data_IF_564003853006
#
_entry.id   IF_564003853006
#
_cell.length_a   1.000
_cell.length_b   1.000
_cell.length_c   1.000
_cell.angle_alpha   90.00
_cell.angle_beta   90.00
_cell.angle_gamma   90.00
#
_symmetry.space_group_name_H-M   'P 1'
#
loop_
_entity.id
_entity.type
_entity.pdbx_description
1 polymer ?
#
# COMPACT_ATOMS: atom_id res chain seq x y z
N UNK A 1 27.15 -12.04 -6.09
CA UNK A 1 26.22 -10.73 -5.84
C UNK A 1 24.82 -11.57 -4.82
N UNK A 2 25.67 -11.58 -3.38
CA UNK A 2 24.49 -10.77 -2.58
C UNK A 2 23.28 -11.66 -2.23
N UNK A 3 23.58 -12.60 -1.30
CA UNK A 3 22.79 -12.98 -0.64
C UNK A 3 22.49 -12.92 1.00
N UNK A 4 22.58 -11.47 0.39
CA UNK A 4 22.02 -10.91 2.01
C UNK A 4 20.56 -10.89 2.01
N UNK A 5 19.65 -11.25 2.75
CA UNK A 5 18.29 -11.25 3.39
C UNK A 5 17.26 -10.83 2.81
N UNK A 6 17.00 -11.98 1.40
CA UNK A 6 16.28 -11.81 0.74
C UNK A 6 14.63 -11.36 0.81
N UNK A 7 14.14 -11.74 2.04
CA UNK A 7 13.19 -12.23 3.28
C UNK A 7 12.72 -11.23 4.11
N UNK A 8 13.71 -10.20 4.53
CA UNK A 8 13.55 -9.11 5.51
C UNK A 8 12.45 -7.75 4.86
N UNK A 9 11.13 -8.08 5.41
CA UNK A 9 9.54 -7.67 5.34
C UNK A 9 9.95 -5.77 4.99
N UNK A 10 10.88 -5.07 6.05
CA UNK A 10 10.75 -4.06 6.21
C UNK A 10 12.17 -3.19 5.28
N UNK A 11 12.60 -4.29 5.02
CA UNK A 11 13.54 -3.79 3.70
C UNK A 11 12.63 -3.91 2.51
N UNK A 12 12.42 -4.77 2.39
CA UNK A 12 11.74 -4.85 1.16
C UNK A 12 10.36 -3.51 1.05
N UNK A 13 9.61 -3.22 1.96
CA UNK A 13 9.04 -2.27 2.02
C UNK A 13 9.78 -1.18 1.73
N UNK A 14 10.88 -0.25 2.40
CA UNK A 14 11.58 0.50 2.27
C UNK A 14 11.59 0.64 0.88
N UNK A 15 12.35 -0.31 0.03
CA UNK A 15 12.61 -0.82 -1.16
C UNK A 15 11.34 -0.22 -2.28
N UNK A 16 10.01 -1.06 -1.75
CA UNK A 16 8.87 -0.56 -2.75
C UNK A 16 8.31 1.25 -2.48
N UNK A 17 8.37 1.56 -1.42
CA UNK A 17 7.92 2.90 -1.24
C UNK A 17 9.37 4.08 -1.74
N UNK A 18 10.70 3.25 -1.82
CA UNK A 18 11.62 4.58 -2.45
C UNK A 18 11.06 4.45 -4.25
N UNK A 19 10.82 3.60 -4.78
CA UNK A 19 10.74 3.39 -6.00
C UNK A 19 9.08 4.42 -6.55
N UNK A 20 8.34 4.13 -5.51
CA UNK A 20 6.99 4.44 -5.59
C UNK A 20 6.99 5.91 -5.14
N UNK A 21 7.71 6.47 -4.17
CA UNK A 21 8.15 8.24 -3.58
C UNK A 21 8.75 8.90 -4.86
N UNK A 22 9.92 8.26 -4.73
CA UNK A 22 11.41 9.44 -5.26
C UNK A 22 11.22 9.95 -5.95
N UNK A 23 10.86 11.42 -6.32
CA UNK A 23 10.67 12.45 -7.21
C UNK A 23 12.03 12.94 -8.23
N UNK A 24 11.56 12.46 -9.08
CA UNK A 24 12.67 12.46 -10.63
C UNK A 24 13.22 11.21 -11.10
N UNK A 25 12.67 10.33 -10.54
CA UNK A 25 12.83 8.83 -11.11
C UNK A 25 12.21 8.73 -12.56
N UNK A 26 12.48 9.34 -13.28
CA UNK A 26 11.64 8.99 -15.01
C UNK A 26 11.16 8.33 -15.18
N UNK A 27 11.11 6.78 -14.80
CA UNK A 27 10.76 5.38 -15.20
C UNK A 27 10.35 5.10 -13.46
N UNK A 28 9.31 5.39 -12.80
CA UNK A 28 9.03 4.57 -11.95
C UNK A 28 8.84 3.09 -12.31
N UNK A 29 9.61 2.00 -12.11
CA UNK A 29 8.90 0.35 -12.32
C UNK A 29 8.05 0.22 -11.27
N UNK A 30 6.62 0.76 -11.54
CA UNK A 30 5.36 0.17 -10.85
C UNK A 30 5.19 -1.61 -10.71
N UNK A 31 5.63 -2.27 -11.74
CA UNK A 31 5.57 -3.53 -11.44
C UNK A 31 6.54 -4.08 -10.63
N UNK A 32 7.90 -3.74 -10.79
CA UNK A 32 8.97 -4.24 -9.38
C UNK A 32 8.54 -3.58 -8.21
N UNK A 33 7.91 -2.45 -8.02
CA UNK A 33 7.53 -2.01 -7.08
C UNK A 33 6.45 -2.70 -6.31
N UNK A 34 5.38 -3.19 -6.79
CA UNK A 34 4.34 -3.89 -6.80
C UNK A 34 4.63 -5.77 -6.40
N UNK A 35 5.68 -6.15 -6.89
CA UNK A 35 5.95 -7.41 -6.97
C UNK A 35 6.67 -7.37 -5.53
N UNK A 36 7.50 -6.76 -5.31
CA UNK A 36 8.57 -6.02 -3.86
C UNK A 36 7.46 -5.81 -2.90
N UNK A 37 6.83 -5.23 -2.98
CA UNK A 37 5.54 -4.68 -1.69
C UNK A 37 4.41 -6.17 -1.44
N UNK A 38 4.11 -7.05 -2.69
CA UNK A 38 3.27 -8.20 -2.35
C UNK A 38 4.33 -9.34 -1.91
N UNK A 39 5.88 -9.44 -2.01
CA UNK A 39 6.80 -10.10 -0.82
C UNK A 39 6.42 -9.77 0.07
N UNK A 40 6.83 -8.41 0.83
CA UNK A 40 6.80 -8.31 1.86
C UNK A 40 5.20 -8.38 2.72
N UNK A 41 4.41 -8.47 1.80
CA UNK A 41 3.31 -8.39 2.75
C UNK A 41 2.86 -10.13 2.56
N UNK A 42 3.26 -10.71 1.67
CA UNK A 42 2.99 -12.14 2.07
C UNK A 42 3.97 -12.73 3.43
N UNK A 43 4.83 -12.32 3.39
CA UNK A 43 5.78 -12.26 4.60
C UNK A 43 5.49 -11.94 6.02
N UNK A 44 4.84 -10.76 6.28
CA UNK A 44 4.21 -10.60 7.00
C UNK A 44 2.87 -11.42 7.14
N UNK A 45 2.03 -11.95 6.69
CA UNK A 45 0.79 -12.92 6.16
C UNK A 45 -0.50 -11.59 6.09
N UNK A 46 0.40 -10.20 5.96
CA UNK A 46 -1.02 -8.91 6.09
C UNK A 46 -1.05 -8.50 7.30
N UNK A 47 -0.41 -8.62 8.28
CA UNK A 47 0.10 -7.88 9.38
C UNK A 47 0.73 -6.58 9.94
N UNK A 48 1.41 -6.07 8.84
CA UNK A 48 1.98 -4.80 8.70
C UNK A 48 1.57 -3.80 7.90
N UNK A 49 0.66 -2.76 8.88
CA UNK A 49 0.06 -1.71 8.55
C UNK A 49 0.26 -1.18 6.87
N UNK A 50 2.19 -0.88 7.68
CA UNK A 50 2.41 -0.09 6.92
C UNK A 50 3.34 -0.51 5.44
N UNK A 51 3.24 -1.97 5.21
CA UNK A 51 3.47 -2.56 4.33
C UNK A 51 2.62 -2.76 3.58
N UNK A 52 0.84 -3.03 3.87
CA UNK A 52 0.08 -3.24 3.38
C UNK A 52 -0.25 -1.56 2.85
N UNK A 53 -0.12 -0.50 2.98
CA UNK A 53 -0.16 0.99 2.66
C UNK A 53 0.56 0.73 1.59
N UNK A 54 1.93 0.73 1.64
CA UNK A 54 2.59 0.38 0.67
C UNK A 54 1.89 -0.13 -1.17
N UNK A 55 1.67 -1.40 -0.54
CA UNK A 55 1.05 -2.49 -1.61
C UNK A 55 -0.03 -1.74 -1.97
N UNK A 56 -1.02 -1.31 -1.35
CA UNK A 56 -2.04 -0.35 -1.58
C UNK A 56 -1.68 0.83 -2.30
N UNK A 57 -0.80 1.70 -2.49
CA UNK A 57 0.09 2.86 -3.19
C UNK A 57 0.39 1.79 -4.70
N UNK A 58 1.15 1.08 -4.62
CA UNK A 58 1.40 0.04 -5.85
C UNK A 58 0.13 -0.35 -6.79
N UNK A 59 -0.20 -1.03 -6.11
CA UNK A 59 -2.01 -1.35 -7.06
C UNK A 59 -2.54 0.33 -7.59
N UNK A 60 -2.57 1.51 -7.05
CA UNK A 60 -3.12 2.85 -7.25
C UNK A 60 -2.56 3.32 -8.43
N UNK A 61 -0.99 2.82 -8.61
CA UNK A 61 -0.12 3.81 -9.33
C UNK A 61 0.19 2.82 -10.95
N UNK A 62 -0.72 1.64 -10.47
CA UNK A 62 -0.85 0.35 -11.37
C UNK A 62 -2.67 0.80 -11.87
N UNK A 63 -3.24 1.17 -11.41
CA UNK A 63 -4.30 1.15 -11.87
C UNK A 63 -5.61 0.27 -11.38
N UNK A 64 -5.18 -0.40 -10.73
CA UNK A 64 -6.16 -1.42 -10.13
C UNK A 64 -6.53 -0.82 -8.75
N UNK A 65 -7.49 -0.07 -9.10
CA UNK A 65 -8.20 0.67 -7.71
C UNK A 65 -8.97 0.29 -6.79
N UNK A 66 -9.57 -1.09 -7.43
CA UNK A 66 -10.21 -2.13 -6.70
C UNK A 66 -9.31 -2.63 -5.42
N UNK A 67 -8.25 -3.12 -5.82
CA UNK A 67 -7.23 -3.95 -4.83
C UNK A 67 -6.42 -2.75 -3.79
N UNK A 68 -6.08 -1.60 -4.59
CA UNK A 68 -6.13 -0.32 -3.97
C UNK A 68 -6.97 -0.11 -2.54
N UNK A 69 -8.21 0.21 -2.88
CA UNK A 69 -9.09 0.04 -1.49
C UNK A 69 -9.43 -1.21 -0.80
N UNK A 70 -9.52 -2.31 -1.28
CA UNK A 70 -9.47 -3.26 -0.17
C UNK A 70 -8.42 -3.33 0.11
N UNK A 71 -6.72 -3.27 -0.36
CA UNK A 71 -5.71 -3.63 0.55
C UNK A 71 -5.29 -2.15 1.43
N UNK A 72 -5.74 -1.17 1.50
CA UNK A 72 -5.76 0.17 2.20
C UNK A 72 -6.93 0.09 3.22
N UNK A 73 -8.40 -0.71 3.40
CA UNK A 73 -9.03 -0.62 3.94
C UNK A 73 -8.15 -1.89 5.03
N UNK A 74 -7.53 -3.40 4.23
CA UNK A 74 -6.71 -4.11 5.64
C UNK A 74 -5.85 -3.12 6.24
N UNK A 75 -4.93 -2.43 5.54
CA UNK A 75 -4.26 -1.37 6.30
C UNK A 75 -4.49 -1.18 7.79
N UNK A 76 -5.72 -0.45 7.52
CA UNK A 76 -6.44 0.19 8.91
C UNK A 76 -6.70 -0.38 9.60
N UNK A 77 -7.60 -1.92 9.17
CA UNK A 77 -8.15 -2.70 10.10
C UNK A 77 -6.96 -3.15 11.29
N UNK A 78 -5.67 -3.35 10.17
CA UNK A 78 -4.05 -4.24 11.38
C UNK A 78 -3.85 -3.27 12.15
N UNK A 79 -4.39 -1.80 12.02
CA UNK A 79 -3.83 -0.72 13.15
C UNK A 79 -5.04 -0.87 14.42
N UNK A 80 -6.15 -1.06 14.07
CA UNK A 80 -6.90 -1.50 15.10
C UNK A 80 -7.19 -2.94 15.85
N UNK A 81 -6.23 -3.97 15.49
CA UNK A 81 -6.35 -5.25 15.69
C UNK A 81 -5.99 -5.15 17.57
N UNK A 82 -6.75 -6.06 18.08
CA UNK A 82 -6.84 -6.34 19.68
C UNK A 82 -6.22 -6.73 20.07
N UNK A 83 -4.93 -7.81 19.78
CA UNK A 83 -3.28 -7.76 20.30
C UNK A 83 -2.31 -7.36 19.51
N UNK A 84 -2.57 -5.87 19.74
CA UNK A 84 -1.27 -5.53 19.20
C UNK A 84 -0.70 -4.91 20.41
N UNK A 85 0.75 -4.54 21.02
CA UNK A 85 1.35 -4.50 22.10
C UNK A 85 0.93 -3.13 21.78
N UNK A 86 1.12 -2.52 23.32
CA UNK A 86 0.57 -1.17 23.72
C UNK A 86 2.18 -0.10 23.79
N UNK A 87 3.35 -0.87 23.41
CA UNK A 87 4.23 0.16 23.21
C UNK A 87 3.77 0.42 21.16
N UNK A 88 3.30 -0.62 20.43
CA UNK A 88 2.61 -0.39 19.16
C UNK A 88 1.57 0.50 18.84
N UNK A 89 0.62 0.91 20.10
CA UNK A 89 -0.63 1.39 19.61
C UNK A 89 -0.16 2.79 19.83
N UNK A 90 0.74 3.49 20.04
CA UNK A 90 0.78 5.01 19.96
C UNK A 90 1.05 5.40 18.44
N UNK A 91 1.71 4.27 17.88
CA UNK A 91 2.26 4.49 16.51
C UNK A 91 1.16 4.05 15.27
N UNK A 92 0.77 3.21 15.85
CA UNK A 92 -0.43 2.42 15.04
C UNK A 92 -1.57 4.01 14.65
N UNK A 93 -1.72 4.23 15.69
CA UNK A 93 -2.69 5.48 15.95
C UNK A 93 -2.18 6.92 15.31
N UNK A 94 -1.24 7.21 15.58
CA UNK A 94 -0.67 8.33 14.84
C UNK A 94 -0.78 7.59 13.46
N UNK A 95 0.04 7.12 12.49
CA UNK A 95 -0.29 6.41 10.80
C UNK A 95 -1.83 6.29 10.56
N UNK A 96 -2.72 6.19 11.47
CA UNK A 96 -4.49 5.53 10.53
C UNK A 96 -4.76 6.46 10.05
N UNK A 97 -4.60 7.62 10.23
CA UNK A 97 -5.16 9.46 9.54
C UNK A 97 -4.48 9.20 8.46
N UNK A 98 -3.35 8.61 7.70
CA UNK A 98 -2.61 9.20 6.71
C UNK A 98 -3.21 7.89 5.92
N UNK A 99 -3.26 6.83 6.65
CA UNK A 99 -4.19 5.60 6.00
C UNK A 99 -5.50 5.72 5.60
N UNK A 100 -6.23 6.79 6.43
CA UNK A 100 -7.28 6.81 5.80
C UNK A 100 -7.80 7.98 4.89
N UNK A 101 -6.82 8.68 4.93
CA UNK A 101 -6.63 9.71 3.55
C UNK A 101 -6.15 9.51 2.65
N UNK A 102 -5.07 7.98 2.09
CA UNK A 102 -5.20 7.26 1.22
C UNK A 102 -5.77 6.43 0.73
N UNK A 103 -6.64 6.25 2.01
CA UNK A 103 -8.79 5.29 1.38
C UNK A 103 -9.20 6.11 0.41
N UNK A 104 -9.49 7.02 1.08
CA UNK A 104 -10.59 8.29 0.77
C UNK A 104 -10.22 8.78 -0.62
N UNK A 105 -8.88 9.10 -1.04
CA UNK A 105 -8.05 9.39 -2.18
C UNK A 105 -8.12 8.25 -3.44
N UNK A 106 -8.21 6.71 -3.10
CA UNK A 106 -7.90 5.64 -3.89
C UNK A 106 -9.82 5.69 -4.02
N UNK A 107 -10.56 5.74 -3.20
CA UNK A 107 -12.13 5.74 -3.47
C UNK A 107 -12.86 6.54 -4.14
N UNK A 108 -12.26 7.68 -4.21
CA UNK A 108 -12.42 8.80 -5.35
C UNK A 108 -12.29 8.76 -6.27
N UNK A 109 -11.14 7.95 -6.75
CA UNK A 109 -9.95 8.20 -7.88
C UNK A 109 -11.37 6.83 -8.73
N UNK A 110 -11.53 5.71 -8.29
CA UNK A 110 -12.13 4.44 -8.61
C UNK A 110 -13.80 5.19 -9.15
N UNK A 111 -14.22 6.24 -8.07
CA UNK A 111 -16.00 6.72 -8.47
C UNK A 111 -15.25 6.97 -9.93
N UNK A 112 -14.78 8.43 -9.85
CA UNK A 112 -13.97 8.98 -10.79
C UNK A 112 -14.39 8.24 -12.38
N UNK A 113 -13.31 7.18 -12.18
CA UNK A 113 -13.16 5.96 -13.21
C UNK A 113 -14.23 5.43 -13.78
N UNK A 114 -15.03 4.97 -12.73
CA UNK A 114 -16.59 4.42 -12.85
C UNK A 114 -17.70 5.37 -13.82
N UNK A 115 -17.96 6.83 -13.11
CA UNK A 115 -18.69 7.63 -13.49
C UNK A 115 -18.07 8.07 -14.97
N UNK A 116 -16.59 7.92 -15.41
CA UNK A 116 -16.16 8.16 -16.69
C UNK A 116 -16.73 6.96 -18.24
N UNK A 117 -16.55 5.72 -17.47
CA UNK A 117 -17.03 4.62 -18.20
C UNK A 117 -18.23 4.49 -18.59
N UNK A 118 -18.98 5.40 -17.56
CA UNK A 118 -20.77 4.91 -17.80
C UNK A 118 -21.32 6.34 -18.60
N UNK A 119 -20.61 7.44 -18.70
CA UNK A 119 -20.51 8.40 -19.60
C UNK A 119 -20.36 8.39 -21.16
N UNK A 120 -19.32 7.49 -21.11
CA UNK A 120 -19.02 7.32 -22.30
C UNK A 120 -19.68 6.15 -23.37
N UNK A 121 -20.50 5.68 -22.55
CA UNK A 121 -21.43 4.54 -23.30
C UNK A 121 -22.92 5.35 -23.44
N UNK A 122 -23.06 6.53 -23.11
CA UNK A 122 -24.11 7.10 -24.01
C UNK A 122 -24.26 8.05 -24.87
#
# INVERSE_FOLDING_TARGET
>A
LVELRNDDPDLLNYLAWTILDKEGLKNRDFDVALFIAQKAAEITKNKNPAILDTLARAYFEKGDLDKAVETQTLAIEQCTAADQPEELKQQLDAMKPDLEKALEKYKAAKEKKAAKQAGEEK
#
